data_IF_415888567679
#
_entry.id   IF_415888567679
#
_cell.length_a   1.000
_cell.length_b   1.000
_cell.length_c   1.000
_cell.angle_alpha   90.00
_cell.angle_beta   90.00
_cell.angle_gamma   90.00
#
_symmetry.space_group_name_H-M   'P 1'
#
loop_
_entity.id
_entity.type
_entity.pdbx_description
1 polymer ?
#
# COMPACT_ATOMS: atom_id res chain seq x y z
N UNK A 1 -35.08 -1.38 13.77
CA UNK A 1 -34.89 -2.15 12.95
C UNK A 1 -34.30 -0.96 12.32
N UNK A 2 -32.83 -0.40 11.91
CA UNK A 2 -32.08 -0.13 10.47
C UNK A 2 -32.51 -0.99 9.06
N UNK A 3 -33.24 -0.15 8.67
CA UNK A 3 -33.58 -0.27 6.84
C UNK A 3 -32.56 -0.51 6.70
N UNK A 4 -32.37 -2.07 6.02
CA UNK A 4 -31.29 -2.49 4.98
C UNK A 4 -31.63 -1.73 3.72
N UNK A 5 -32.18 -0.86 3.37
CA UNK A 5 -32.00 0.46 2.33
C UNK A 5 -31.92 1.92 2.54
N UNK A 6 -31.41 2.05 3.65
CA UNK A 6 -31.10 3.59 3.84
C UNK A 6 -30.18 4.01 2.97
N UNK A 7 -30.59 4.98 2.63
CA UNK A 7 -29.95 5.83 1.53
C UNK A 7 -28.41 6.30 2.11
N UNK A 8 -27.63 5.53 1.49
CA UNK A 8 -26.38 6.13 1.55
C UNK A 8 -25.03 6.80 0.38
N UNK A 9 -24.60 7.37 0.18
CA UNK A 9 -22.98 7.66 -0.25
C UNK A 9 -21.98 6.79 0.07
N UNK A 10 -20.80 7.68 -1.20
CA UNK A 10 -19.91 6.95 -0.98
C UNK A 10 -18.73 7.13 -2.35
N UNK A 11 -17.92 6.95 -2.32
CA UNK A 11 -16.83 7.46 -3.83
C UNK A 11 -16.18 6.07 -4.30
N UNK A 12 -16.10 6.03 -5.52
CA UNK A 12 -14.73 4.76 -6.21
C UNK A 12 -13.92 6.12 -6.63
N UNK A 13 -12.87 5.17 -5.87
CA UNK A 13 -11.45 5.92 -5.96
C UNK A 13 -10.57 4.99 -5.80
N UNK A 14 -9.70 3.96 -6.64
CA UNK A 14 -9.01 2.95 -6.31
C UNK A 14 -7.50 3.45 -5.70
N UNK A 15 -6.60 2.61 -4.96
CA UNK A 15 -5.69 2.85 -3.80
C UNK A 15 -4.93 3.10 -4.79
N UNK A 16 -4.32 2.79 -5.97
CA UNK A 16 -3.46 3.17 -6.58
C UNK A 16 -3.39 4.62 -6.80
N UNK A 17 -4.65 5.40 -7.18
CA UNK A 17 -4.61 6.95 -7.59
C UNK A 17 -4.88 7.64 -6.28
N UNK A 18 -4.51 7.29 -5.45
CA UNK A 18 -4.55 8.21 -3.64
C UNK A 18 -3.40 9.24 -4.46
N UNK A 19 -3.34 10.39 -3.99
CA UNK A 19 -2.50 11.47 -4.21
C UNK A 19 -0.96 11.22 -3.35
N UNK A 20 0.04 11.31 -3.90
CA UNK A 20 1.39 11.09 -3.10
C UNK A 20 1.42 12.23 -1.92
N UNK A 21 1.89 12.15 -0.74
CA UNK A 21 2.21 13.44 0.22
C UNK A 21 3.48 13.89 -0.48
N UNK A 22 3.93 15.08 -0.12
CA UNK A 22 5.30 15.80 0.07
C UNK A 22 5.84 14.82 1.30
N UNK A 23 7.53 14.18 1.08
CA UNK A 23 8.22 13.87 1.84
C UNK A 23 8.18 14.37 2.98
N UNK A 24 7.91 14.35 4.38
CA UNK A 24 8.01 14.93 5.55
C UNK A 24 6.43 15.43 6.08
N UNK A 25 5.72 15.33 5.39
CA UNK A 25 4.22 16.01 5.71
C UNK A 25 3.65 14.82 6.68
N UNK A 26 3.70 15.51 8.23
CA UNK A 26 2.89 15.12 9.27
C UNK A 26 1.93 14.14 8.85
N UNK A 27 1.80 12.54 8.94
CA UNK A 27 0.69 11.72 9.30
C UNK A 27 0.35 11.49 10.68
N UNK A 28 -0.44 12.52 10.78
CA UNK A 28 -1.39 12.75 12.27
C UNK A 28 -2.17 11.54 12.39
N UNK A 29 -1.91 10.67 13.83
CA UNK A 29 -2.64 9.70 14.34
C UNK A 29 -2.19 8.32 13.97
N UNK A 30 -1.15 7.81 13.09
CA UNK A 30 -0.72 6.53 13.20
C UNK A 30 0.87 6.59 14.18
N UNK A 31 0.81 5.68 14.70
CA UNK A 31 1.72 5.36 15.82
C UNK A 31 3.06 5.06 15.29
N UNK A 32 4.02 6.30 15.40
CA UNK A 32 5.29 5.64 15.02
C UNK A 32 5.76 6.33 13.57
N UNK A 33 4.85 7.21 12.69
CA UNK A 33 5.01 8.06 12.10
C UNK A 33 5.52 9.40 12.45
N UNK A 34 6.43 9.59 12.63
CA UNK A 34 6.87 10.59 13.15
C UNK A 34 6.91 11.88 12.11
N UNK A 35 6.24 12.00 11.21
CA UNK A 35 6.02 12.70 9.71
C UNK A 35 6.81 12.96 8.72
N UNK A 36 7.36 11.50 8.41
CA UNK A 36 8.50 11.13 7.34
C UNK A 36 7.90 10.42 6.02
N UNK A 37 7.13 9.88 6.40
CA UNK A 37 6.22 8.81 5.54
C UNK A 37 4.82 9.52 4.67
N UNK A 38 5.47 9.30 3.32
CA UNK A 38 4.13 9.41 2.15
C UNK A 38 4.23 8.16 1.54
N UNK A 39 3.22 7.44 1.11
CA UNK A 39 2.90 6.92 0.19
C UNK A 39 2.13 7.39 -1.34
N UNK A 40 2.99 6.50 -2.46
CA UNK A 40 2.77 7.38 -3.74
C UNK A 40 4.47 8.16 -4.69
N UNK A 41 5.43 8.66 -3.28
CA UNK A 41 6.22 8.63 -3.75
C UNK A 41 7.22 7.59 -4.96
N UNK A 42 6.53 6.39 -5.02
CA UNK A 42 6.49 5.41 -5.85
C UNK A 42 6.27 5.60 -7.47
N UNK A 43 5.23 6.49 -7.07
CA UNK A 43 4.32 6.50 -8.61
C UNK A 43 3.35 5.77 -8.53
N UNK A 44 2.81 5.64 -7.42
CA UNK A 44 0.97 4.79 -7.21
C UNK A 44 1.01 4.80 -5.68
N UNK A 45 -0.61 5.07 -5.20
CA UNK A 45 -0.82 4.60 -4.05
C UNK A 45 -1.10 3.24 -3.56
N UNK A 46 -0.92 2.80 -2.19
CA UNK A 46 -0.75 2.01 -1.30
C UNK A 46 -1.42 1.81 -0.07
N UNK A 47 -1.61 0.62 0.68
CA UNK A 47 -2.39 0.85 1.67
C UNK A 47 -1.84 0.90 3.25
N UNK A 48 -1.31 2.37 2.62
CA UNK A 48 -0.28 3.05 3.35
C UNK A 48 -1.01 4.04 4.43
N UNK A 49 -0.39 5.13 4.43
CA UNK A 49 -0.94 6.43 5.38
C UNK A 49 -1.88 7.16 4.72
N UNK A 50 -1.53 7.46 3.15
CA UNK A 50 -2.20 8.14 2.10
C UNK A 50 -3.73 7.61 2.65
N UNK A 51 -4.03 6.36 2.36
CA UNK A 51 -4.82 5.20 2.32
C UNK A 51 -5.79 5.52 3.91
N UNK A 52 -5.20 5.55 4.79
CA UNK A 52 -5.66 5.75 6.03
C UNK A 52 -6.46 7.42 6.15
N UNK A 53 -5.64 8.24 5.84
CA UNK A 53 -6.12 10.06 5.64
C UNK A 53 -7.61 9.99 4.49
N UNK A 54 -7.92 9.17 3.68
CA UNK A 54 -8.58 8.97 2.75
C UNK A 54 -10.10 8.64 3.62
N UNK A 55 -9.55 7.43 4.09
CA UNK A 55 -10.47 7.44 5.25
C UNK A 55 -10.92 8.03 6.15
N UNK A 56 -10.29 9.07 6.57
CA UNK A 56 -10.41 9.71 7.64
C UNK A 56 -10.97 10.92 6.70
N UNK A 57 -10.79 11.34 5.51
CA UNK A 57 -11.78 12.40 5.11
C UNK A 57 -13.22 12.18 4.80
N UNK A 58 -13.55 10.40 4.16
CA UNK A 58 -14.32 10.45 3.43
C UNK A 58 -15.29 10.28 5.16
N UNK A 59 -15.11 9.96 5.98
CA UNK A 59 -15.88 9.94 7.33
C UNK A 59 -16.37 11.40 7.66
N UNK A 60 -14.94 12.33 8.01
CA UNK A 60 -15.62 13.73 7.97
C UNK A 60 -16.33 14.08 7.02
N UNK A 61 -16.70 13.70 5.60
CA UNK A 61 -17.29 13.95 4.50
C UNK A 61 -18.95 13.31 4.73
N UNK A 62 -19.06 12.55 5.84
CA UNK A 62 -20.23 12.09 6.26
C UNK A 62 -20.31 10.75 4.96
N UNK A 63 -19.24 10.42 4.44
CA UNK A 63 -19.27 9.51 3.28
C UNK A 63 -19.33 7.88 4.07
N UNK A 64 -19.93 7.14 3.84
CA UNK A 64 -20.16 5.33 4.02
C UNK A 64 -19.47 4.77 3.88
N UNK A 65 -19.59 4.44 2.30
CA UNK A 65 -18.81 3.35 1.64
C UNK A 65 -17.84 4.49 0.12
N UNK A 66 -16.21 3.04 0.79
CA UNK A 66 -15.14 3.65 -0.65
C UNK A 66 -15.55 2.60 -1.18
N UNK A 67 -15.59 2.27 -2.38
CA UNK A 67 -16.11 1.21 -3.59
C UNK A 67 -14.02 1.66 -4.33
N UNK A 68 -13.52 0.77 -4.02
CA UNK A 68 -12.07 0.25 -4.73
C UNK A 68 -12.37 -0.61 -5.69
N UNK A 69 -11.24 -0.93 -6.80
CA UNK A 69 -11.17 -2.03 -7.81
C UNK A 69 -10.52 -3.32 -6.78
N UNK A 70 -10.51 -4.58 -8.05
CA UNK A 70 -10.31 -5.29 -7.21
C UNK A 70 -8.36 -5.64 -6.53
N UNK A 71 -8.26 -6.31 -5.93
CA UNK A 71 -6.91 -5.79 -4.65
C UNK A 71 -6.16 -6.88 -5.15
N UNK A 72 -6.47 -8.36 -6.03
CA UNK A 72 -5.57 -9.33 -6.54
C UNK A 72 -4.13 -8.86 -6.96
N UNK A 73 -3.44 -9.81 -7.26
CA UNK A 73 -2.06 -9.25 -8.51
C UNK A 73 -2.65 -8.81 -9.68
N UNK A 74 -2.45 -8.26 -10.04
CA UNK A 74 -2.37 -7.21 -11.66
C UNK A 74 -1.74 -8.25 -12.55
N UNK A 75 -2.71 -8.60 -13.61
CA UNK A 75 -2.98 -9.25 -14.38
C UNK A 75 -1.31 -8.26 -15.99
N UNK A 76 -2.22 -9.07 -17.41
CA UNK A 76 -1.28 -7.90 -18.73
C UNK A 76 -1.66 -7.06 -18.23
N UNK A 77 -0.93 -5.61 -19.00
CA UNK A 77 -1.42 -4.27 -18.77
C UNK A 77 -1.52 -3.45 -16.90
N UNK A 78 -0.99 -4.38 -16.00
CA UNK A 78 -1.78 -4.02 -15.07
C UNK A 78 -3.31 -3.82 -14.48
N UNK A 79 -3.88 -4.67 -15.39
CA UNK A 79 -5.38 -4.92 -15.28
C UNK A 79 -5.60 -5.92 -13.76
N UNK A 80 -6.64 -5.18 -13.14
CA UNK A 80 -7.08 -5.45 -11.76
C UNK A 80 -8.06 -6.38 -12.13
N UNK A 81 -8.67 -6.28 -13.13
CA UNK A 81 -9.49 -7.37 -13.45
C UNK A 81 -9.22 -8.92 -14.49
N UNK A 82 -7.92 -8.74 -14.38
CA UNK A 82 -7.32 -10.00 -15.23
C UNK A 82 -6.26 -10.43 -14.04
N UNK A 83 -6.84 -10.96 -12.89
CA UNK A 83 -6.04 -11.18 -11.71
C UNK A 83 -5.72 -12.76 -11.70
N UNK A 84 -4.19 -13.46 -11.65
CA UNK A 84 -4.36 -14.67 -11.97
C UNK A 84 -4.62 -15.68 -11.03
N UNK A 85 -5.11 -14.62 -9.23
CA UNK A 85 -5.09 -15.32 -8.39
C UNK A 85 -6.79 -14.65 -7.45
N UNK A 86 -7.28 -15.62 -7.38
CA UNK A 86 -8.64 -14.78 -6.30
C UNK A 86 -8.32 -14.77 -4.70
N UNK A 87 -7.60 -15.56 -4.46
CA UNK A 87 -6.88 -15.51 -3.22
C UNK A 87 -5.62 -14.49 -2.88
N UNK A 88 -5.02 -14.74 -3.64
CA UNK A 88 -3.59 -13.85 -3.83
C UNK A 88 -3.57 -11.76 -3.41
N UNK A 89 -2.79 -11.05 -2.51
CA UNK A 89 -3.40 -9.84 -2.26
C UNK A 89 -2.21 -9.23 -3.19
N UNK A 90 -2.24 -8.14 -4.27
CA UNK A 90 -1.03 -7.84 -4.49
C UNK A 90 -0.19 -6.71 -4.24
N UNK A 91 1.05 -7.81 -4.37
CA UNK A 91 2.22 -7.05 -3.36
C UNK A 91 2.49 -5.53 -4.20
N UNK A 92 2.19 -5.50 -5.05
CA UNK A 92 2.59 -3.72 -5.03
C UNK A 92 1.23 -2.38 -4.32
N UNK A 93 0.54 -3.21 -3.16
CA UNK A 93 -0.88 -2.38 -2.74
C UNK A 93 0.20 -2.41 -0.81
N UNK A 94 1.12 -3.27 -0.78
CA UNK A 94 1.87 -3.39 0.23
C UNK A 94 2.42 -1.66 0.23
N UNK A 95 2.15 -0.99 1.61
CA UNK A 95 3.33 -0.32 1.89
C UNK A 95 4.52 -0.14 2.43
N UNK A 96 5.31 0.46 2.14
CA UNK A 96 7.06 0.36 2.05
C UNK A 96 7.00 1.31 3.15
N UNK A 97 6.15 2.28 3.98
CA UNK A 97 6.05 3.24 4.76
C UNK A 97 5.74 2.36 6.08
N UNK A 98 4.50 1.11 6.17
CA UNK A 98 4.48 0.44 7.02
C UNK A 98 5.20 -0.37 7.33
N UNK A 99 6.08 -0.88 6.26
CA UNK A 99 6.93 -2.34 6.67
C UNK A 99 8.90 -1.41 7.58
N UNK A 100 8.67 0.10 6.86
CA UNK A 100 9.62 1.14 7.64
C UNK A 100 9.03 1.14 8.73
N UNK A 101 8.17 1.52 9.36
CA UNK A 101 7.31 1.39 10.74
C UNK A 101 7.51 0.38 11.54
N UNK A 102 7.27 -1.37 11.17
CA UNK A 102 7.54 -2.68 11.23
C UNK A 102 9.42 -2.87 11.57
N UNK A 103 10.03 -1.76 11.39
CA UNK A 103 11.43 -2.23 11.44
C UNK A 103 11.55 -3.53 9.74
N UNK A 104 10.82 -3.39 9.25
CA UNK A 104 11.27 -4.26 7.86
C UNK A 104 12.27 -3.65 7.17
N UNK A 105 12.04 -2.61 7.13
CA UNK A 105 12.83 -1.09 6.17
C UNK A 105 12.85 -0.17 6.78
N UNK A 106 14.39 0.22 6.10
CA UNK A 106 15.17 2.00 7.27
C UNK A 106 14.65 2.85 6.24
N UNK A 107 14.26 4.20 6.72
CA UNK A 107 13.77 5.17 6.12
C UNK A 107 14.87 5.50 4.80
N UNK A 108 16.07 5.44 5.28
CA UNK A 108 17.50 5.42 3.93
C UNK A 108 16.86 4.59 2.63
N UNK A 109 16.50 3.58 2.55
CA UNK A 109 15.91 2.82 1.61
C UNK A 109 14.77 3.17 1.07
N UNK A 110 13.68 3.80 1.62
CA UNK A 110 12.76 4.27 1.11
C UNK A 110 13.47 5.59 0.35
N UNK A 111 13.51 6.59 1.18
CA UNK A 111 14.19 7.96 0.37
C UNK A 111 14.99 7.74 -1.20
N UNK A 112 15.68 6.93 -0.56
CA UNK A 112 16.38 6.55 -1.92
C UNK A 112 15.60 6.12 -3.11
N UNK A 113 14.63 5.54 -3.03
CA UNK A 113 13.96 4.72 -3.90
C UNK A 113 12.82 5.45 -4.47
N UNK A 114 12.46 6.33 -3.79
CA UNK A 114 11.75 7.69 -3.80
C UNK A 114 12.34 9.16 -5.08
N UNK A 115 13.75 9.24 -4.07
CA UNK A 115 14.38 10.22 -5.30
C UNK A 115 15.06 9.91 -6.44
N UNK A 116 15.19 8.44 -6.60
CA UNK A 116 15.45 7.63 -7.74
C UNK A 116 13.97 7.69 -8.80
N UNK A 117 12.67 7.67 -7.89
CA UNK A 117 11.46 7.84 -8.93
C UNK A 117 11.63 9.51 -9.51
N UNK A 118 11.88 10.60 -8.29
CA UNK A 118 11.92 11.87 -8.95
C UNK A 118 12.97 12.33 -9.94
N UNK A 119 13.41 11.55 -9.80
CA UNK A 119 14.45 12.08 -11.22
C UNK A 119 14.37 11.62 -12.46
N UNK A 120 13.52 10.73 -12.32
CA UNK A 120 12.80 9.93 -13.73
C UNK A 120 11.76 10.81 -14.09
N UNK A 121 12.43 11.73 -15.47
CA UNK A 121 11.70 12.69 -16.13
C UNK A 121 10.41 11.78 -17.01
N UNK A 122 10.23 10.65 -16.73
CA UNK A 122 9.07 9.84 -17.44
C UNK A 122 8.06 9.66 -16.31
N UNK A 123 8.06 9.69 -14.81
CA UNK A 123 6.93 10.39 -13.56
C UNK A 123 6.46 11.53 -13.67
N UNK A 124 4.91 11.59 -14.30
CA UNK A 124 4.15 12.83 -13.92
C UNK A 124 3.60 12.66 -12.30
N UNK A 125 4.02 13.35 -11.60
CA UNK A 125 3.05 12.99 -10.27
C UNK A 125 1.80 13.19 -9.91
N UNK A 126 0.75 13.77 -11.07
CA UNK A 126 -0.35 13.67 -11.54
C UNK A 126 -0.90 12.52 -11.65
N UNK A 127 0.14 11.08 -12.16
CA UNK A 127 -0.29 10.31 -12.77
C UNK A 127 0.14 9.03 -12.04
N UNK A 128 -0.55 7.71 -12.31
CA UNK A 128 0.10 6.57 -11.15
C UNK A 128 0.71 5.75 -12.37
N UNK A 129 2.72 5.65 -12.59
CA UNK A 129 3.32 5.10 -13.11
C UNK A 129 3.67 3.81 -12.52
N UNK A 130 2.89 2.80 -12.80
CA UNK A 130 2.93 1.29 -12.95
C UNK A 130 4.15 0.44 -12.76
N UNK A 131 4.16 0.90 -14.28
CA UNK A 131 6.01 0.09 -14.79
C UNK A 131 7.31 0.51 -13.95
N UNK A 132 7.02 1.72 -13.89
CA UNK A 132 8.36 2.05 -12.49
C UNK A 132 8.26 1.78 -11.69
N UNK A 133 7.35 2.04 -10.73
CA UNK A 133 6.41 1.84 -9.48
C UNK A 133 6.73 0.00 -9.24
N UNK A 134 6.64 -0.12 -9.99
CA UNK A 134 6.17 -2.04 -9.57
C UNK A 134 7.81 -2.78 -9.14
N UNK A 135 8.76 -1.95 -9.96
CA UNK A 135 10.35 -2.54 -10.16
C UNK A 135 10.48 -2.00 -9.03
N UNK A 136 10.45 -0.80 -8.49
CA UNK A 136 11.40 -0.28 -7.00
C UNK A 136 10.55 -0.96 -5.92
N UNK A 137 9.00 -1.00 -5.97
CA UNK A 137 8.41 -1.77 -4.67
C UNK A 137 8.94 -2.93 -4.18
N UNK A 138 9.00 -4.08 -6.15
CA UNK A 138 9.37 -5.39 -5.55
C UNK A 138 10.91 -5.10 -4.91
N UNK A 139 11.55 -4.73 -5.20
CA UNK A 139 13.00 -4.43 -5.01
C UNK A 139 13.31 -4.11 -3.63
N UNK A 140 12.10 -3.39 -2.69
CA UNK A 140 12.18 -2.70 -1.28
C UNK A 140 11.42 -3.79 -0.59
N UNK A 141 10.26 -4.72 -1.41
CA UNK A 141 9.79 -6.05 -0.61
C UNK A 141 10.66 -6.71 -0.77
N UNK A 142 11.55 -6.98 -1.61
CA UNK A 142 13.05 -7.96 -1.32
C UNK A 142 13.37 -7.63 -0.01
N UNK A 143 13.81 -6.49 0.12
CA UNK A 143 15.27 -6.61 0.96
C UNK A 143 14.03 -6.41 2.39
N UNK A 144 13.01 -5.80 2.23
CA UNK A 144 11.92 -6.42 3.82
C UNK A 144 11.95 -7.69 3.98
N UNK A 145 11.75 -8.46 3.24
CA UNK A 145 11.76 -10.03 3.29
C UNK A 145 13.16 -10.62 4.06
N UNK A 146 14.46 -9.77 3.24
CA UNK A 146 15.74 -10.37 3.32
C UNK A 146 16.37 -9.84 5.19
N UNK A 147 15.40 -8.81 5.36
CA UNK A 147 15.58 -8.07 6.91
C UNK A 147 15.19 -9.26 7.61
N UNK A 148 13.55 -9.30 7.24
CA UNK A 148 12.28 -10.30 8.05
C UNK A 148 13.13 -11.64 8.55
N UNK A 149 13.85 -12.51 7.29
CA UNK A 149 14.76 -13.68 8.07
C UNK A 149 15.44 -13.88 9.11
N UNK A 150 16.04 -12.07 9.30
CA UNK A 150 17.36 -11.91 10.37
C UNK A 150 16.83 -11.49 11.48
N UNK A 151 15.27 -11.23 11.64
CA UNK A 151 15.12 -10.27 12.67
C UNK A 151 14.30 -11.63 13.91
N UNK A 152 15.04 -11.72 15.10
CA UNK A 152 14.21 -12.31 15.95
C UNK A 152 12.88 -11.58 16.62
N UNK A 153 11.85 -12.20 16.13
CA UNK A 153 10.37 -12.02 16.94
C UNK A 153 9.29 -12.30 16.29
N UNK A 154 8.38 -12.10 17.06
CA UNK A 154 6.76 -12.71 17.16
C UNK A 154 6.52 -13.19 15.81
N UNK A 155 6.89 -11.77 14.68
CA UNK A 155 6.83 -11.84 13.62
C UNK A 155 6.52 -13.20 12.82
N UNK A 156 7.88 -14.08 12.77
CA UNK A 156 7.53 -15.06 12.52
C UNK A 156 7.05 -16.25 12.67
N UNK A 157 6.52 -16.27 14.32
CA UNK A 157 5.04 -17.22 14.49
C UNK A 157 3.94 -16.83 13.89
N UNK A 158 3.74 -15.42 13.47
CA UNK A 158 2.67 -14.59 12.92
C UNK A 158 2.58 -15.50 11.64
N UNK A 159 3.96 -15.43 10.98
CA UNK A 159 4.01 -15.80 9.36
C UNK A 159 3.82 -17.59 9.37
N UNK A 160 4.67 -18.24 10.24
CA UNK A 160 4.36 -19.67 10.32
C UNK A 160 2.60 -19.58 10.11
N UNK A 161 1.84 -18.86 10.95
CA UNK A 161 0.53 -19.30 11.40
C UNK A 161 0.11 -18.73 10.44
N UNK A 162 -0.27 -17.79 9.28
CA UNK A 162 -0.27 -17.07 8.64
C UNK A 162 -0.19 -18.48 7.25
N UNK A 163 1.08 -19.25 6.76
CA UNK A 163 0.87 -19.67 6.12
C UNK A 163 0.42 -21.19 6.04
N UNK A 164 0.46 -21.24 7.67
CA UNK A 164 -0.19 -23.03 8.24
C UNK A 164 -1.84 -22.81 7.33
N UNK A 165 -2.50 -21.49 7.75
CA UNK A 165 -4.02 -20.73 7.51
C UNK A 165 -4.45 -21.06 6.33
N UNK A 166 -3.23 -20.84 5.25
CA UNK A 166 -3.66 -20.47 3.87
C UNK A 166 -3.24 -21.87 2.96
N UNK A 167 -2.69 -22.94 3.62
CA UNK A 167 -1.64 -23.81 3.14
C UNK A 167 -2.71 -24.55 1.46
N UNK A 168 -4.01 -23.88 1.94
CA UNK A 168 -4.70 -24.89 0.61
C UNK A 168 -4.49 -24.07 -0.91
N UNK A 169 -4.28 -22.68 -0.98
CA UNK A 169 -3.58 -21.73 -2.01
C UNK A 169 -2.11 -21.32 -2.30
N UNK A 170 -1.58 -21.21 -0.91
CA UNK A 170 -0.41 -20.98 -0.74
C UNK A 170 0.35 -22.12 -0.76
N UNK A 171 1.12 -22.09 -2.07
CA UNK A 171 2.14 -23.39 -2.07
C UNK A 171 3.72 -22.20 -1.84
#
# INVERSE_FOLDING_TARGET
MSSLFARSSGLLLHLTSLPARPLGAPVDGLPGTDGVWSSGDLGSGDLGPSAYEFIRFLHAAGQRWWQILPTGPTGYGFSPYQSPSSFAGNPLLISPALLARDGLLRIEDWQEAARLSSTDSRIDLGKSHFSVSSGKRMELLRLAYRRFQNIPSDMHAQFAEFRHNQSDWLV
#
